data_IF_465790389603
#
_entry.id   IF_465790389603
#
_cell.length_a   1.000
_cell.length_b   1.000
_cell.length_c   1.000
_cell.angle_alpha   90.00
_cell.angle_beta   90.00
_cell.angle_gamma   90.00
#
_symmetry.space_group_name_H-M   'P 1'
#
loop_
_entity.id
_entity.type
_entity.pdbx_description
1 polymer ?
#
# COMPACT_ATOMS: atom_id res chain seq x y z
N UNK A 1 -22.33 44.33 -30.07
CA UNK A 1 -23.15 43.05 -30.30
C UNK A 1 -22.39 41.92 -30.10
N UNK A 2 -22.93 41.83 -28.51
CA UNK A 2 -22.55 40.30 -28.60
C UNK A 2 -21.79 39.05 -28.89
N UNK A 3 -21.06 38.61 -27.54
CA UNK A 3 -20.46 37.29 -27.04
C UNK A 3 -19.89 37.47 -26.36
N UNK A 4 -20.61 37.50 -25.07
CA UNK A 4 -19.88 36.98 -23.91
C UNK A 4 -21.08 35.76 -23.61
N UNK A 5 -20.99 34.57 -23.57
CA UNK A 5 -21.55 33.12 -22.89
C UNK A 5 -20.50 32.16 -22.73
N UNK A 6 -19.65 31.18 -22.15
CA UNK A 6 -19.30 29.93 -22.00
C UNK A 6 -18.23 29.81 -21.32
N UNK A 7 -17.43 29.77 -20.22
CA UNK A 7 -16.27 29.62 -19.63
C UNK A 7 -17.51 29.05 -18.38
N UNK A 8 -17.60 28.60 -17.98
CA UNK A 8 -18.04 27.96 -16.78
C UNK A 8 -18.72 26.68 -16.32
N UNK A 9 -18.21 25.49 -16.91
CA UNK A 9 -18.35 24.37 -16.74
C UNK A 9 -17.50 22.90 -16.68
N UNK A 10 -15.83 23.21 -16.66
CA UNK A 10 -15.20 22.53 -16.79
C UNK A 10 -14.01 22.23 -14.96
N UNK A 11 -14.44 22.68 -14.15
CA UNK A 11 -14.12 23.02 -13.06
C UNK A 11 -14.57 22.06 -11.91
N UNK A 12 -15.67 21.31 -11.97
CA UNK A 12 -16.47 20.41 -11.46
C UNK A 12 -16.33 18.77 -10.80
N UNK A 13 -15.76 18.51 -12.14
CA UNK A 13 -15.05 16.76 -12.14
C UNK A 13 -13.71 16.90 -11.44
N UNK A 14 -12.88 17.46 -11.37
CA UNK A 14 -11.45 16.85 -10.62
C UNK A 14 -11.83 16.98 -9.39
N UNK A 15 -12.58 17.28 -8.20
CA UNK A 15 -12.57 17.37 -6.93
C UNK A 15 -13.31 15.77 -6.51
N UNK A 16 -13.57 15.46 -7.59
CA UNK A 16 -14.55 13.78 -7.00
C UNK A 16 -14.19 12.85 -6.95
N UNK A 17 -12.45 12.03 -7.23
CA UNK A 17 -11.95 11.59 -6.92
C UNK A 17 -10.80 10.97 -5.65
N UNK A 18 -11.02 12.60 -4.85
CA UNK A 18 -10.47 12.58 -3.27
C UNK A 18 -11.22 12.43 -2.32
N UNK A 19 -12.66 13.31 -2.70
CA UNK A 19 -13.76 13.60 -1.71
C UNK A 19 -14.96 12.61 -1.73
N UNK A 20 -14.80 11.46 -2.60
CA UNK A 20 -15.44 9.88 -2.18
C UNK A 20 -15.14 9.16 -1.14
N UNK A 21 -14.00 9.56 -0.07
CA UNK A 21 -13.79 9.21 1.35
C UNK A 21 -15.08 9.14 2.14
N UNK A 22 -15.71 10.22 1.95
CA UNK A 22 -17.50 10.47 2.79
C UNK A 22 -18.38 10.26 2.45
N UNK A 23 -18.27 9.29 1.56
CA UNK A 23 -19.88 8.94 0.97
C UNK A 23 -19.44 7.55 0.38
N UNK A 24 -18.53 7.05 0.67
CA UNK A 24 -18.72 5.69 0.42
C UNK A 24 -19.77 4.85 1.50
N UNK A 25 -21.16 4.94 0.70
CA UNK A 25 -21.69 3.92 1.80
C UNK A 25 -21.40 2.90 2.32
N UNK A 26 -21.43 2.78 3.75
CA UNK A 26 -20.98 1.69 4.29
C UNK A 26 -20.88 0.56 3.83
N UNK A 27 -19.59 0.52 3.02
CA UNK A 27 -18.79 -0.60 2.63
C UNK A 27 -19.37 -1.88 3.34
N UNK A 28 -20.62 -2.51 3.03
CA UNK A 28 -20.95 -3.85 3.03
C UNK A 28 -19.67 -5.00 3.67
N UNK A 29 -18.79 -4.34 4.46
CA UNK A 29 -17.73 -5.02 5.18
C UNK A 29 -18.84 -6.19 5.80
N UNK A 30 -19.61 -6.84 5.28
CA UNK A 30 -20.39 -7.87 5.57
C UNK A 30 -19.62 -8.43 6.85
N UNK A 31 -20.80 -7.98 7.84
CA UNK A 31 -20.91 -9.03 8.66
C UNK A 31 -19.85 -10.25 8.63
N UNK A 32 -18.82 -10.09 9.28
CA UNK A 32 -17.68 -11.24 9.43
C UNK A 32 -17.70 -12.08 10.89
N UNK A 33 -19.30 -12.59 9.92
CA UNK A 33 -19.77 -14.17 10.80
C UNK A 33 -18.73 -15.49 9.96
N UNK A 34 -17.43 -15.16 10.01
CA UNK A 34 -16.43 -16.16 9.69
C UNK A 34 -16.51 -17.37 10.58
N UNK A 35 -15.89 -18.68 9.95
CA UNK A 35 -15.76 -19.38 11.14
C UNK A 35 -14.90 -19.47 12.15
N UNK A 36 -15.63 -20.26 13.14
CA UNK A 36 -15.18 -20.03 14.40
C UNK A 36 -13.73 -19.87 15.10
N UNK A 37 -13.45 -18.75 15.88
CA UNK A 37 -12.57 -17.56 16.43
C UNK A 37 -11.83 -18.63 17.02
N UNK A 38 -10.92 -18.91 16.34
CA UNK A 38 -9.85 -19.94 18.00
C UNK A 38 -9.35 -18.87 18.82
N UNK A 39 -8.75 -18.11 18.45
CA UNK A 39 -8.52 -17.00 20.10
C UNK A 39 -8.67 -15.71 19.53
N UNK A 40 -9.38 -15.11 20.40
CA UNK A 40 -9.37 -12.76 20.71
C UNK A 40 -8.56 -13.03 21.73
N UNK A 41 -7.61 -12.23 21.49
CA UNK A 41 -6.14 -12.00 22.69
C UNK A 41 -6.73 -10.84 23.30
N UNK A 42 -6.65 -10.41 24.61
CA UNK A 42 -7.42 -9.24 25.33
C UNK A 42 -7.46 -7.94 24.55
N UNK A 43 -8.78 -6.94 24.04
CA UNK A 43 -8.63 -5.66 23.52
C UNK A 43 -8.22 -5.21 24.50
N UNK A 44 -7.29 -3.72 23.86
CA UNK A 44 -6.46 -2.47 24.57
C UNK A 44 -7.82 -1.31 23.41
N UNK A 45 -7.69 -0.28 24.28
CA UNK A 45 -8.35 0.84 23.77
C UNK A 45 -7.28 1.98 24.15
N UNK A 46 -6.81 2.71 23.11
CA UNK A 46 -6.12 4.01 23.22
C UNK A 46 -6.46 5.36 22.18
N UNK A 47 -6.68 6.09 23.02
CA UNK A 47 -6.90 7.23 22.04
C UNK A 47 -7.90 7.01 21.10
N UNK A 48 -8.87 7.04 21.23
CA UNK A 48 -10.36 6.29 20.50
C UNK A 48 -10.00 5.43 19.66
N UNK A 49 -9.24 4.49 19.27
CA UNK A 49 -8.66 3.33 18.73
C UNK A 49 -9.15 1.89 19.50
N UNK A 50 -9.78 1.01 19.33
CA UNK A 50 -9.93 -0.12 20.11
C UNK A 50 -8.90 -1.43 18.88
N UNK A 51 -8.00 -1.69 19.84
CA UNK A 51 -7.05 -2.68 19.16
C UNK A 51 -7.34 -3.89 19.58
N UNK A 52 -7.84 -4.94 18.70
CA UNK A 52 -8.78 -6.45 19.08
C UNK A 52 -7.50 -7.07 18.85
N UNK A 53 -7.40 -8.50 19.61
CA UNK A 53 -6.08 -9.48 18.94
C UNK A 53 -6.00 -9.78 17.75
N UNK A 54 -5.09 -10.55 17.15
CA UNK A 54 -4.81 -11.42 16.13
C UNK A 54 -5.96 -12.55 15.94
N UNK A 55 -7.18 -12.15 15.33
CA UNK A 55 -8.12 -13.44 14.51
C UNK A 55 -7.07 -13.92 13.59
N UNK A 56 -7.27 -15.62 13.81
CA UNK A 56 -7.07 -16.29 12.65
C UNK A 56 -7.92 -16.72 11.67
N UNK A 57 -7.55 -16.71 10.81
CA UNK A 57 -8.44 -16.66 9.70
C UNK A 57 -7.52 -17.81 8.70
N UNK A 58 -6.62 -18.61 8.99
CA UNK A 58 -5.85 -19.51 8.13
C UNK A 58 -6.48 -21.22 8.31
N UNK A 59 -7.62 -21.54 8.62
CA UNK A 59 -8.28 -23.18 8.92
C UNK A 59 -9.11 -23.65 7.44
N UNK A 60 -9.45 -22.66 6.71
CA UNK A 60 -9.54 -22.71 5.29
C UNK A 60 -8.78 -23.29 4.56
N UNK A 61 -7.01 -23.03 4.90
CA UNK A 61 -5.90 -23.19 4.38
C UNK A 61 -5.36 -24.88 4.70
N UNK A 62 -6.20 -25.31 5.62
CA UNK A 62 -5.78 -26.98 6.63
C UNK A 62 -5.68 -28.13 5.36
N UNK A 63 -6.57 -27.90 4.05
CA UNK A 63 -6.34 -29.29 3.64
C UNK A 63 -6.61 -29.05 2.13
N UNK A 64 -5.36 -29.72 1.23
CA UNK A 64 -5.36 -29.53 -0.08
C UNK A 64 -4.89 -28.80 -0.73
N UNK A 65 -3.63 -27.44 -0.22
CA UNK A 65 -3.12 -26.94 -1.23
C UNK A 65 -1.57 -27.04 -1.31
N UNK A 66 -1.13 -26.84 -1.94
CA UNK A 66 0.07 -26.94 -2.47
C UNK A 66 0.86 -25.45 -2.21
N UNK A 67 1.35 -25.16 -1.73
CA UNK A 67 2.11 -23.85 -1.32
C UNK A 67 3.86 -23.66 -1.39
N UNK A 68 3.87 -22.38 -2.42
CA UNK A 68 5.04 -22.06 -3.03
C UNK A 68 5.97 -20.64 -1.98
N UNK A 69 6.79 -20.36 -1.87
CA UNK A 69 7.65 -19.27 -1.95
C UNK A 69 8.17 -18.26 -2.75
N UNK A 70 8.23 -16.93 -2.46
CA UNK A 70 8.74 -16.06 -3.42
C UNK A 70 9.63 -16.64 -4.54
N UNK A 71 10.72 -17.41 -3.89
CA UNK A 71 11.60 -17.83 -5.22
C UNK A 71 11.59 -18.64 -6.06
N UNK A 72 10.35 -19.57 -6.05
CA UNK A 72 9.48 -20.62 -6.54
C UNK A 72 8.77 -20.19 -7.80
N UNK A 73 8.44 -18.20 -7.64
CA UNK A 73 7.48 -17.69 -8.10
C UNK A 73 7.89 -17.29 -10.01
N UNK A 74 7.10 -17.55 -10.94
CA UNK A 74 7.73 -17.73 -12.26
C UNK A 74 7.21 -16.08 -12.83
N UNK A 75 8.43 -15.36 -13.07
CA UNK A 75 8.11 -13.76 -12.96
C UNK A 75 8.02 -13.77 -14.59
N UNK A 76 6.81 -13.00 -14.87
CA UNK A 76 6.85 -12.87 -16.71
C UNK A 76 6.63 -11.87 -17.27
N UNK A 77 6.61 -10.90 -16.38
CA UNK A 77 6.54 -8.99 -16.72
C UNK A 77 8.08 -8.35 -16.45
N UNK A 78 8.63 -7.55 -17.13
CA UNK A 78 9.66 -7.15 -17.01
C UNK A 78 9.74 -5.60 -17.03
N UNK A 79 10.40 -5.05 -15.94
CA UNK A 79 10.58 -3.73 -15.67
C UNK A 79 11.25 -3.37 -16.25
N UNK A 80 11.63 -1.56 -16.70
CA UNK A 80 12.96 -1.59 -16.72
C UNK A 80 13.76 -0.30 -16.13
N UNK A 81 14.80 -0.33 -16.05
CA UNK A 81 15.49 0.25 -15.12
C UNK A 81 16.61 -0.08 -14.01
N UNK A 82 17.23 0.12 -12.63
CA UNK A 82 18.27 0.14 -12.32
C UNK A 82 18.60 0.94 -11.77
N UNK A 83 20.45 0.86 -11.78
CA UNK A 83 20.94 1.99 -10.35
C UNK A 83 21.03 3.02 -11.16
N UNK A 84 21.19 3.12 -12.13
CA UNK A 84 21.39 4.41 -13.02
C UNK A 84 20.07 4.91 -13.83
N UNK A 85 19.06 4.60 -13.71
CA UNK A 85 18.10 5.14 -14.77
C UNK A 85 17.44 6.39 -13.64
N UNK A 86 17.77 7.28 -14.84
CA UNK A 86 17.72 8.83 -14.32
C UNK A 86 16.18 9.12 -15.12
N UNK A 87 15.18 8.10 -15.94
CA UNK A 87 14.21 8.91 -16.30
C UNK A 87 12.86 9.31 -15.41
N UNK A 88 13.28 8.22 -14.04
CA UNK A 88 12.14 7.97 -13.40
C UNK A 88 11.88 9.36 -12.30
N UNK A 89 13.25 9.90 -12.00
CA UNK A 89 13.44 11.07 -11.51
C UNK A 89 13.25 12.44 -11.43
N UNK A 90 12.28 12.61 -12.92
CA UNK A 90 11.81 13.79 -13.96
C UNK A 90 11.63 14.92 -12.81
N UNK A 91 11.47 14.87 -11.72
CA UNK A 91 10.99 16.12 -10.54
C UNK A 91 11.83 16.01 -9.08
N UNK A 92 12.14 17.11 -9.19
CA UNK A 92 12.29 17.53 -7.59
C UNK A 92 13.30 16.88 -6.83
N UNK A 93 14.11 15.60 -7.34
CA UNK A 93 14.74 15.05 -6.42
C UNK A 93 16.22 15.61 -7.10
N UNK A 94 17.22 15.93 -6.11
CA UNK A 94 18.32 15.97 -6.94
C UNK A 94 19.85 15.09 -6.88
N UNK A 95 19.94 15.12 -8.17
CA UNK A 95 21.29 13.84 -8.83
C UNK A 95 21.51 13.56 -7.94
N UNK A 96 22.42 14.03 -6.68
CA UNK A 96 23.09 13.64 -5.62
C UNK A 96 22.39 12.58 -4.42
N UNK A 97 21.21 12.85 -4.78
CA UNK A 97 20.18 12.22 -3.79
C UNK A 97 20.05 10.98 -4.46
N UNK A 98 19.79 10.93 -5.62
CA UNK A 98 19.08 9.41 -6.29
C UNK A 98 20.25 8.27 -6.26
N UNK A 99 19.28 6.93 -6.34
CA UNK A 99 19.85 5.84 -5.98
C UNK A 99 19.56 4.90 -6.93
N UNK A 100 18.29 4.65 -7.27
CA UNK A 100 17.70 3.66 -7.78
C UNK A 100 16.31 4.13 -8.68
N UNK A 101 15.70 3.84 -9.93
CA UNK A 101 14.70 3.96 -10.57
C UNK A 101 14.35 2.65 -11.60
N UNK A 102 13.02 2.94 -10.94
CA UNK A 102 11.89 1.18 -11.81
C UNK A 102 11.06 1.64 -12.57
N UNK A 103 11.03 1.56 -13.70
CA UNK A 103 9.89 1.96 -14.44
C UNK A 103 8.57 0.46 -14.55
N UNK A 104 7.44 0.44 -14.45
CA UNK A 104 6.98 -0.47 -15.07
C UNK A 104 6.37 -0.96 -16.65
N UNK A 105 6.55 -2.13 -16.97
CA UNK A 105 5.77 -2.50 -18.09
C UNK A 105 4.90 -1.41 -18.37
N UNK A 106 4.92 -1.05 -20.21
CA UNK A 106 3.74 -0.49 -20.38
C UNK A 106 2.74 -0.27 -20.17
N UNK A 107 1.91 -1.74 -20.12
CA UNK A 107 0.37 -2.30 -19.71
C UNK A 107 0.33 -1.44 -18.46
N UNK A 108 1.41 -1.92 -17.05
CA UNK A 108 0.68 -1.08 -15.65
C UNK A 108 1.49 0.01 -15.49
N UNK A 109 2.29 0.61 -16.24
CA UNK A 109 2.56 2.04 -16.11
C UNK A 109 1.96 2.91 -16.55
N UNK A 110 0.63 2.37 -17.36
CA UNK A 110 -0.29 3.13 -18.73
C UNK A 110 -1.86 2.71 -17.72
N UNK A 111 -2.47 1.91 -16.79
CA UNK A 111 -3.47 1.26 -16.60
C UNK A 111 -3.85 2.62 -15.75
N UNK A 112 -5.53 2.43 -15.70
CA UNK A 112 -5.92 3.64 -15.23
C UNK A 112 -6.82 2.42 -13.89
N UNK A 113 -7.00 1.22 -14.34
CA UNK A 113 -7.74 0.34 -13.49
C UNK A 113 -7.05 -0.49 -12.41
N UNK A 114 -6.36 -0.30 -12.13
CA UNK A 114 -4.76 -0.60 -10.72
C UNK A 114 -4.02 1.06 -10.77
N UNK A 115 -3.89 1.13 -9.23
CA UNK A 115 -3.55 1.55 -8.38
C UNK A 115 -2.43 1.35 -7.62
N UNK A 116 -1.17 1.67 -7.75
CA UNK A 116 0.24 1.10 -6.43
C UNK A 116 -0.24 2.15 -5.49
N UNK A 117 0.18 1.44 -4.36
CA UNK A 117 -0.05 1.92 -2.94
C UNK A 117 1.19 1.94 -2.28
N UNK A 118 1.52 0.49 -1.45
CA UNK A 118 2.39 0.50 -0.28
C UNK A 118 3.26 -0.27 -0.92
N UNK A 119 4.81 0.12 -0.23
CA UNK A 119 6.07 -0.70 -0.98
C UNK A 119 6.68 -1.51 0.46
N UNK A 120 7.37 -2.25 0.11
CA UNK A 120 8.24 -3.05 1.50
C UNK A 120 9.42 -3.78 0.62
N UNK A 121 10.64 -4.31 1.00
CA UNK A 121 10.97 -5.04 0.48
C UNK A 121 11.91 -6.24 1.61
N UNK A 122 12.48 -7.44 1.16
CA UNK A 122 13.06 -8.24 1.49
C UNK A 122 14.26 -9.00 0.77
N UNK A 123 14.80 -9.34 1.97
CA UNK A 123 15.75 -10.80 1.08
C UNK A 123 15.69 -11.90 1.52
N UNK A 124 15.38 -13.14 0.50
CA UNK A 124 15.40 -14.75 0.46
C UNK A 124 15.94 -15.29 -0.73
N UNK A 125 17.13 -16.09 -0.02
CA UNK A 125 18.46 -17.24 0.06
C UNK A 125 19.17 -16.42 -1.39
N UNK A 126 19.80 -14.89 -0.72
CA UNK A 126 20.35 -13.65 -1.26
C UNK A 126 19.63 -13.23 -2.34
N UNK A 127 18.57 -13.24 -3.03
CA UNK A 127 17.90 -12.27 -3.43
C UNK A 127 17.31 -11.23 -3.25
N UNK A 128 17.38 -10.00 -3.51
CA UNK A 128 16.68 -9.23 -3.12
C UNK A 128 15.11 -8.51 -3.89
N UNK A 129 14.19 -8.63 -2.78
CA UNK A 129 12.95 -7.85 -3.40
C UNK A 129 12.17 -7.09 -3.25
N UNK A 130 11.25 -6.27 -3.94
CA UNK A 130 10.55 -5.49 -3.58
C UNK A 130 9.02 -6.11 -4.01
N UNK A 131 7.90 -5.60 -2.89
CA UNK A 131 6.64 -5.86 -2.65
C UNK A 131 5.85 -4.52 -2.76
N UNK A 132 4.92 -4.46 -4.27
CA UNK A 132 4.04 -3.19 -3.90
C UNK A 132 2.84 -3.83 -4.22
N UNK A 133 2.35 -3.05 -3.17
CA UNK A 133 0.45 -3.40 -2.69
C UNK A 133 -0.25 -2.28 -4.25
N UNK A 134 -1.46 -2.85 -4.88
CA UNK A 134 -2.17 -2.36 -5.44
C UNK A 134 -3.50 -2.59 -5.77
N UNK A 135 -4.46 -1.79 -5.28
CA UNK A 135 -6.12 -1.12 -5.62
C UNK A 135 -6.67 -1.52 -6.67
N UNK A 136 -7.74 -2.02 -7.13
CA UNK A 136 -8.62 -1.79 -8.30
C UNK A 136 -9.35 -0.73 -8.50
N UNK A 137 -9.03 0.08 -9.28
CA UNK A 137 -9.66 2.12 -9.06
C UNK A 137 -10.85 1.75 -10.12
N UNK A 138 -12.18 0.30 -10.08
CA UNK A 138 -12.84 0.75 -10.97
C UNK A 138 -14.01 -0.03 -10.55
N UNK A 139 -14.95 -0.11 -9.30
CA UNK A 139 -16.21 -0.60 -9.40
C UNK A 139 -16.82 -1.71 -10.39
N UNK A 140 -16.69 -1.28 -11.06
CA UNK A 140 -17.59 -2.12 -12.06
C UNK A 140 -16.90 -3.55 -12.38
N UNK A 141 -15.62 -3.91 -12.12
CA UNK A 141 -14.53 -4.85 -12.61
C UNK A 141 -13.89 -5.32 -11.47
N UNK A 142 -14.63 -5.38 -10.07
CA UNK A 142 -14.31 -5.90 -9.04
C UNK A 142 -13.10 -7.00 -9.16
N UNK A 143 -11.86 -7.05 -9.17
CA UNK A 143 -11.12 -8.14 -8.63
C UNK A 143 -10.18 -8.34 -7.60
N UNK A 144 -10.56 -7.44 -6.80
CA UNK A 144 -9.66 -7.19 -5.69
C UNK A 144 -8.52 -6.49 -5.65
N UNK A 145 -7.25 -6.68 -4.64
CA UNK A 145 -6.34 -5.92 -4.42
C UNK A 145 -5.46 -7.01 -4.75
N UNK A 146 -4.01 -6.68 -4.91
CA UNK A 146 -3.22 -7.47 -5.63
C UNK A 146 -1.74 -7.10 -5.16
N UNK A 147 -1.08 -7.66 -5.07
CA UNK A 147 0.82 -7.69 -4.71
C UNK A 147 1.57 -7.86 -5.64
N UNK A 148 2.54 -6.93 -6.63
CA UNK A 148 4.04 -7.08 -7.17
C UNK A 148 4.63 -7.36 -6.81
N UNK A 149 5.61 -9.16 -7.09
CA UNK A 149 6.81 -9.12 -6.42
C UNK A 149 7.88 -8.81 -7.57
N UNK A 150 8.69 -8.26 -7.22
CA UNK A 150 10.01 -7.70 -7.92
C UNK A 150 11.13 -8.24 -7.43
N UNK A 151 12.23 -8.89 -8.77
CA UNK A 151 13.49 -9.50 -8.29
C UNK A 151 14.51 -7.69 -8.67
N UNK A 152 14.95 -7.52 -7.31
CA UNK A 152 15.74 -6.39 -7.47
C UNK A 152 16.91 -6.48 -7.64
N UNK A 153 18.08 -7.71 -7.63
CA UNK A 153 19.21 -8.29 -7.68
C UNK A 153 20.00 -8.31 -9.04
N UNK A 154 21.01 -7.32 -9.33
CA UNK A 154 21.60 -7.30 -10.11
C UNK A 154 22.32 -8.95 -10.62
N UNK A 155 22.68 -9.61 -9.88
CA UNK A 155 23.49 -10.67 -9.98
C UNK A 155 22.22 -12.17 -10.42
N UNK A 156 21.07 -11.61 -10.28
CA UNK A 156 19.92 -12.44 -10.29
C UNK A 156 19.64 -12.70 -11.81
N UNK A 157 19.77 -13.90 -12.31
CA UNK A 157 18.86 -13.91 -13.67
C UNK A 157 17.15 -13.45 -14.06
N UNK A 158 16.39 -12.98 -13.21
CA UNK A 158 15.53 -12.38 -13.09
C UNK A 158 15.23 -11.32 -12.66
N UNK A 159 16.42 -10.42 -12.72
CA UNK A 159 16.80 -9.04 -12.42
C UNK A 159 15.47 -8.10 -13.02
N UNK A 160 14.99 -7.54 -12.53
CA UNK A 160 13.78 -6.46 -12.79
C UNK A 160 12.62 -7.10 -13.33
N UNK A 161 12.37 -8.72 -13.27
CA UNK A 161 11.57 -9.10 -13.37
C UNK A 161 10.21 -9.39 -12.33
N UNK A 162 9.26 -9.05 -12.51
CA UNK A 162 8.18 -9.06 -11.75
C UNK A 162 7.13 -10.20 -11.80
N UNK A 163 6.01 -10.29 -11.37
CA UNK A 163 4.81 -10.96 -11.26
C UNK A 163 3.81 -10.36 -9.99
N UNK A 164 2.30 -10.48 -11.14
CA UNK A 164 1.37 -9.67 -10.13
C UNK A 164 0.66 -11.32 -9.01
N UNK A 165 0.47 -10.92 -7.91
CA UNK A 165 -0.13 -11.94 -7.06
C UNK A 165 -1.16 -11.64 -6.30
N UNK A 166 -2.26 -12.32 -6.86
CA UNK A 166 -4.24 -11.77 -5.93
C UNK A 166 -3.81 -11.62 -4.47
N UNK A 167 -4.18 -10.59 -3.69
CA UNK A 167 -4.74 -11.16 -2.47
C UNK A 167 -5.99 -11.62 -2.50
N UNK A 168 -6.35 -12.61 -1.39
CA UNK A 168 -7.66 -13.34 -1.48
C UNK A 168 -7.73 -13.76 0.25
N UNK A 169 -8.74 -13.75 0.43
CA UNK A 169 -8.95 -13.97 1.72
C UNK A 169 -10.28 -15.39 1.95
N UNK A 170 -10.84 -15.58 2.84
CA UNK A 170 -11.56 -16.78 3.32
C UNK A 170 -13.18 -16.40 2.57
N UNK A 171 -13.69 -17.29 1.98
CA UNK A 171 -15.24 -16.61 1.35
C UNK A 171 -15.90 -17.37 2.80
N UNK A 172 -17.25 -16.08 2.33
CA UNK A 172 -17.98 -15.59 3.13
C UNK A 172 -19.39 -15.86 1.76
N UNK A 173 -19.97 -16.66 2.18
CA UNK A 173 -21.18 -17.36 0.56
C UNK A 173 -21.90 -15.78 0.20
N UNK A 174 -21.64 -15.16 -0.42
CA UNK A 174 -22.54 -14.00 -1.11
C UNK A 174 -22.68 -14.64 -2.21
N UNK A 175 -23.88 -14.13 -2.65
CA UNK A 175 -24.16 -13.77 -4.35
C UNK A 175 -23.43 -12.08 -4.90
N UNK A 176 -22.26 -13.20 -6.06
CA UNK A 176 -21.43 -11.55 -6.53
C UNK A 176 -22.06 -12.19 -7.53
N UNK A 177 -22.42 -10.72 -8.65
CA UNK A 177 -23.08 -10.63 -9.81
C UNK A 177 -22.23 -10.52 -10.83
N UNK A 178 -20.75 -10.64 -10.26
CA UNK A 178 -19.98 -10.32 -11.85
C UNK A 178 -18.90 -11.46 -11.96
N UNK A 179 -18.97 -12.64 -11.71
CA UNK A 179 -17.95 -13.78 -11.60
C UNK A 179 -18.88 -15.20 -10.78
N UNK A 180 -18.24 -16.11 -11.23
CA UNK A 180 -18.25 -17.37 -10.68
C UNK A 180 -17.78 -17.29 -9.22
N UNK A 181 -18.30 -17.26 -8.65
CA UNK A 181 -17.13 -17.76 -7.16
C UNK A 181 -17.78 -18.93 -6.92
N UNK A 182 -17.02 -20.13 -6.43
CA UNK A 182 -16.19 -21.06 -6.16
C UNK A 182 -16.58 -21.00 -4.36
N UNK A 183 -16.27 -21.85 -3.30
CA UNK A 183 -16.21 -21.86 -1.90
C UNK A 183 -14.61 -22.26 -1.82
N UNK A 184 -13.81 -21.41 -1.16
CA UNK A 184 -12.93 -21.56 -0.40
C UNK A 184 -12.23 -20.61 -0.07
N UNK A 185 -12.37 -20.10 -1.11
CA UNK A 185 -11.89 -18.15 -0.97
C UNK A 185 -12.26 -17.36 -2.34
N UNK A 186 -12.29 -16.18 -1.47
CA UNK A 186 -12.44 -14.95 -2.32
C UNK A 186 -11.36 -13.70 -2.36
N UNK A 187 -11.46 -12.82 -3.74
CA UNK A 187 -10.64 -11.82 -3.77
C UNK A 187 -10.91 -11.09 -2.63
N UNK A 188 -9.83 -10.26 -1.79
CA UNK A 188 -9.74 -8.99 -0.78
C UNK A 188 -9.76 -7.92 -1.70
N UNK A 189 -10.55 -6.85 -1.36
CA UNK A 189 -10.89 -6.06 -1.81
C UNK A 189 -10.68 -5.01 -0.44
N UNK A 190 -9.54 -4.28 -0.82
CA UNK A 190 -9.12 -3.26 -0.10
C UNK A 190 -7.98 -2.00 -0.91
N UNK A 191 -8.26 -1.29 -0.20
CA UNK A 191 -7.03 0.27 -0.61
C UNK A 191 -5.71 -0.33 -0.23
N UNK A 192 -5.61 -1.17 0.40
CA UNK A 192 -4.04 -1.61 0.55
C UNK A 192 -3.18 -0.30 0.57
N UNK A 193 -3.15 0.74 1.18
CA UNK A 193 -2.71 2.04 1.12
C UNK A 193 -1.19 1.89 1.40
N UNK A 194 -0.53 0.90 2.51
CA UNK A 194 0.97 0.54 2.60
C UNK A 194 1.09 -1.60 2.99
N UNK A 195 2.03 -1.57 3.46
CA UNK A 195 2.70 -3.02 3.51
C UNK A 195 4.23 -3.39 4.23
N UNK A 196 4.18 -3.93 4.86
CA UNK A 196 5.16 -4.27 5.76
C UNK A 196 6.12 -5.50 5.87
N UNK A 197 6.57 -5.94 5.82
CA UNK A 197 7.61 -7.38 5.85
C UNK A 197 8.15 -7.80 7.10
N UNK A 198 7.76 -8.63 7.97
CA UNK A 198 8.43 -8.69 8.90
C UNK A 198 8.23 -10.50 8.88
N UNK A 199 9.57 -11.32 9.12
CA UNK A 199 9.06 -12.72 9.77
C UNK A 199 7.94 -13.59 8.24
N UNK A 200 8.85 -13.39 7.43
CA UNK A 200 7.73 -14.09 6.33
C UNK A 200 6.84 -13.75 6.46
N UNK A 201 5.88 -12.76 7.37
CA UNK A 201 4.53 -12.22 7.23
C UNK A 201 4.64 -10.76 6.26
N UNK A 202 3.41 -10.91 5.67
CA UNK A 202 2.96 -9.25 5.08
C UNK A 202 2.19 -8.90 6.31
N UNK A 203 1.85 -7.62 6.13
CA UNK A 203 0.82 -6.79 6.69
C UNK A 203 1.03 -5.57 6.19
N UNK A 204 -0.94 -5.66 5.88
CA UNK A 204 -1.36 -4.76 4.91
C UNK A 204 -2.11 -4.29 5.33
N UNK A 205 -1.93 -2.40 4.77
CA UNK A 205 -3.06 -1.76 5.61
C UNK A 205 -4.35 -1.85 5.27
N UNK A 206 -5.45 -2.43 5.68
CA UNK A 206 -6.86 -2.31 5.03
C UNK A 206 -7.69 -1.02 6.01
N UNK A 207 -7.82 -0.19 5.38
CA UNK A 207 -8.51 1.62 5.71
C UNK A 207 -9.49 1.21 6.46
N UNK A 208 -10.69 0.90 6.69
CA UNK A 208 -11.79 0.38 7.65
C UNK A 208 -11.67 -0.77 8.56
N UNK A 209 -11.00 -1.91 8.54
CA UNK A 209 -10.75 -3.04 9.56
C UNK A 209 -9.45 -3.09 10.28
N UNK A 210 -8.35 -2.46 9.66
CA UNK A 210 -7.04 -2.24 10.67
C UNK A 210 -5.62 -2.88 9.57
N UNK A 211 -5.37 -4.26 10.09
CA UNK A 211 -4.07 -5.01 9.51
C UNK A 211 -4.51 -6.19 8.90
N UNK A 212 -4.30 -6.25 7.45
CA UNK A 212 -4.51 -7.90 7.04
C UNK A 212 -3.50 -8.28 7.18
N UNK A 213 -3.27 -9.74 7.65
CA UNK A 213 -2.01 -10.74 7.70
C UNK A 213 -1.50 -11.91 6.22
N UNK A 214 -0.96 -11.94 6.62
CA UNK A 214 -0.62 -12.79 4.85
C UNK A 214 0.58 -13.43 5.44
N UNK A 215 1.13 -15.05 4.69
CA UNK A 215 2.53 -15.36 5.02
C UNK A 215 3.16 -15.80 3.30
N UNK A 216 4.50 -15.17 3.24
CA UNK A 216 4.84 -15.55 1.77
C UNK A 216 5.61 -16.56 2.04
N UNK A 217 5.25 -17.63 2.54
CA UNK A 217 5.54 -19.29 2.01
C UNK A 217 3.95 -19.85 2.07
N UNK A 218 2.91 -19.43 1.97
CA UNK A 218 1.65 -19.54 1.56
C UNK A 218 0.91 -19.35 0.37
N UNK A 219 1.74 -19.12 -0.53
CA UNK A 219 1.55 -18.43 -2.20
C UNK A 219 1.24 -19.92 -2.86
N UNK A 220 0.03 -19.63 -3.45
CA UNK A 220 -0.85 -21.10 -4.09
C UNK A 220 -1.02 -20.65 -5.68
N UNK A 221 -0.51 -21.82 -6.56
CA UNK A 221 -0.59 -21.41 -8.16
C UNK A 221 -1.56 -22.06 -8.58
N UNK A 222 -2.35 -21.03 -9.00
CA UNK A 222 -3.88 -21.30 -9.85
C UNK A 222 -3.52 -21.91 -11.29
N UNK A 223 -5.40 -22.40 -11.66
CA UNK A 223 -5.12 -23.30 -13.06
C UNK A 223 -5.62 -21.33 -13.78
N UNK A 224 -4.68 -21.53 -14.95
CA UNK A 224 -4.99 -20.22 -16.19
C UNK A 224 -5.22 -20.39 -17.32
N UNK A 225 -6.13 -19.91 -17.78
CA UNK A 225 -6.40 -20.31 -19.59
C UNK A 225 -7.89 -19.00 -19.70
N UNK A 226 -7.87 -19.17 -21.14
CA UNK A 226 -9.04 -18.07 -21.65
C UNK A 226 -10.51 -18.29 -21.04
N UNK A 227 -10.58 -19.20 -20.36
CA UNK A 227 -11.64 -19.68 -19.68
C UNK A 227 -11.91 -18.81 -18.58
N UNK A 228 -10.71 -19.04 -17.79
CA UNK A 228 -10.35 -18.76 -16.34
C UNK A 228 -10.80 -16.85 -15.94
N UNK A 229 -10.56 -16.41 -16.62
CA UNK A 229 -10.85 -14.82 -16.54
C UNK A 229 -11.93 -13.97 -15.67
N UNK A 230 -13.06 -15.30 -15.49
CA UNK A 230 -14.65 -14.78 -14.48
C UNK A 230 -14.78 -15.73 -13.29
N UNK A 231 -13.50 -16.60 -13.11
CA UNK A 231 -13.50 -17.45 -12.10
C UNK A 231 -12.56 -17.25 -11.01
N UNK A 232 -13.60 -17.73 -9.77
CA UNK A 232 -12.75 -17.36 -8.47
C UNK A 232 -12.61 -18.50 -7.66
N UNK A 233 -12.14 -19.07 -6.73
CA UNK A 233 -12.13 -20.07 -6.13
C UNK A 233 -11.53 -21.58 -5.85
N UNK A 234 -12.11 -22.52 -5.48
CA UNK A 234 -11.78 -23.98 -5.58
C UNK A 234 -13.45 -24.81 -6.13
N UNK A 235 -13.10 -25.33 -7.50
CA UNK A 235 -14.46 -26.03 -7.95
C UNK A 235 -14.69 -27.28 -7.35
N UNK A 236 -16.07 -27.97 -7.51
CA UNK A 236 -15.84 -28.69 -7.10
C UNK A 236 -14.93 -29.88 -7.69
N UNK A 237 -14.38 -29.99 -8.63
CA UNK A 237 -13.57 -31.09 -9.58
C UNK A 237 -12.45 -30.94 -8.74
N UNK A 238 -12.25 -29.74 -8.06
CA UNK A 238 -11.07 -29.00 -7.44
C UNK A 238 -10.03 -28.52 -7.48
N UNK A 239 -10.48 -27.95 -9.35
CA UNK A 239 -9.50 -27.31 -9.87
C UNK A 239 -9.88 -25.64 -9.09
N UNK A 240 -8.53 -24.82 -9.16
CA UNK A 240 -8.53 -23.22 -8.36
C UNK A 240 -8.14 -22.10 -9.54
N UNK A 241 -9.02 -21.60 -9.04
CA UNK A 241 -9.09 -20.17 -10.01
C UNK A 241 -9.21 -19.23 -9.46
N UNK A 242 -8.76 -17.80 -9.86
CA UNK A 242 -8.12 -16.39 -9.45
C UNK A 242 -8.16 -15.43 -10.73
N UNK A 243 -9.32 -15.05 -11.06
CA UNK A 243 -9.79 -14.36 -12.76
C UNK A 243 -8.24 -14.37 -13.73
N UNK A 244 -7.98 -15.52 -14.00
CA UNK A 244 -6.70 -15.41 -14.64
C UNK A 244 -5.29 -15.49 -13.98
N UNK A 245 -5.21 -14.92 -13.33
CA UNK A 245 -3.86 -14.72 -11.99
C UNK A 245 -3.63 -16.31 -11.76
N UNK A 246 -1.91 -16.29 -12.29
CA UNK A 246 -1.45 -17.71 -12.01
C UNK A 246 -0.83 -18.04 -10.30
N UNK A 247 -1.30 -16.78 -9.38
CA UNK A 247 -0.91 -16.99 -8.14
C UNK A 247 -1.72 -16.46 -7.58
N UNK A 248 -2.05 -16.66 -6.45
CA UNK A 248 -3.21 -16.09 -4.86
C UNK A 248 -1.91 -16.23 -3.85
N UNK A 249 -1.87 -15.15 -2.54
CA UNK A 249 -1.41 -14.87 -1.77
C UNK A 249 -2.85 -14.90 -0.62
N UNK A 250 -2.86 -16.30 0.08
CA UNK A 250 -4.46 -16.17 1.05
C UNK A 250 -4.32 -15.25 2.46
N UNK A 251 -4.73 -14.56 2.65
CA UNK A 251 -4.82 -13.85 4.02
C UNK A 251 -4.86 -15.30 4.96
N UNK A 252 -3.89 -14.85 6.13
CA UNK A 252 -3.81 -15.75 7.33
C UNK A 252 -4.25 -15.21 8.66
N UNK A 253 -4.80 -14.08 8.33
CA UNK A 253 -5.56 -13.27 9.48
C UNK A 253 -5.75 -12.19 9.82
N UNK A 254 -6.02 -11.31 10.62
CA UNK A 254 -5.93 -9.87 10.76
C UNK A 254 -6.20 -9.62 12.19
N UNK A 255 -5.68 -8.11 12.13
CA UNK A 255 -5.71 -6.99 13.29
C UNK A 255 -7.00 -6.60 13.33
N UNK A 256 -8.16 -6.46 13.97
CA UNK A 256 -9.23 -5.52 13.80
C UNK A 256 -8.85 -4.57 14.85
N UNK A 257 -8.52 -2.77 14.21
CA UNK A 257 -8.60 -1.69 14.85
C UNK A 257 -9.27 -1.06 14.70
N UNK A 258 -10.15 -1.01 15.45
CA UNK A 258 -11.64 -0.08 15.28
C UNK A 258 -11.25 1.60 16.13
N UNK A 259 -12.13 2.38 15.61
CA UNK A 259 -12.65 3.66 16.13
C UNK A 259 -11.67 4.57 15.06
N UNK A 260 -12.47 5.57 15.28
CA UNK A 260 -12.43 6.83 14.53
C UNK A 260 -12.34 7.12 12.95
N UNK A 261 -12.67 8.45 12.40
CA UNK A 261 -12.92 8.77 11.07
C UNK A 261 -11.76 9.01 9.87
N UNK A 262 -11.02 8.46 10.67
CA UNK A 262 -9.75 8.48 9.90
C UNK A 262 -9.00 7.14 9.75
N UNK A 263 -8.79 6.83 8.56
CA UNK A 263 -8.43 5.92 8.08
C UNK A 263 -6.84 4.94 8.49
N UNK A 264 -6.62 4.04 8.77
CA UNK A 264 -5.03 3.20 8.21
C UNK A 264 -4.63 3.48 6.60
N UNK A 265 -3.80 4.44 6.39
CA UNK A 265 -3.33 4.85 4.89
C UNK A 265 -2.02 4.18 4.71
N UNK A 266 -1.08 4.00 5.84
CA UNK A 266 0.47 3.77 6.09
C UNK A 266 0.96 2.54 6.75
N UNK A 267 1.21 1.40 6.60
CA UNK A 267 1.84 1.00 7.63
C UNK A 267 3.63 0.39 6.95
N UNK A 268 4.48 0.38 8.26
CA UNK A 268 5.77 0.18 7.68
C UNK A 268 6.30 -0.25 9.15
N UNK A 269 7.61 -1.07 9.08
CA UNK A 269 8.16 -1.70 10.14
C UNK A 269 9.51 -0.29 10.33
N UNK A 270 10.09 -0.14 11.81
CA UNK A 270 10.95 0.92 12.00
C UNK A 270 12.33 0.26 11.57
N UNK A 271 13.07 1.55 11.62
CA UNK A 271 14.42 0.74 11.27
C UNK A 271 14.94 -0.78 12.12
N UNK A 272 14.33 -0.35 13.39
CA UNK A 272 15.29 -1.44 14.45
C UNK A 272 14.17 -2.79 14.57
N UNK A 273 13.51 -2.80 13.55
CA UNK A 273 12.78 -3.97 13.16
C UNK A 273 11.84 -4.29 14.85
N UNK A 274 11.57 -3.58 15.39
CA UNK A 274 11.11 -3.61 16.93
C UNK A 274 9.29 -3.06 17.10
N UNK A 275 9.21 -2.38 15.93
CA UNK A 275 7.70 -1.81 16.06
C UNK A 275 6.83 -1.60 14.48
N UNK A 276 5.67 -1.81 14.28
CA UNK A 276 4.99 -1.84 13.31
C UNK A 276 4.63 -0.59 13.75
N UNK A 277 4.66 0.47 12.99
CA UNK A 277 3.92 1.50 12.78
C UNK A 277 3.13 1.96 11.83
N UNK A 278 1.71 3.11 12.14
CA UNK A 278 0.62 2.69 10.80
C UNK A 278 0.79 4.67 10.92
N UNK A 279 -0.32 4.90 10.06
CA UNK A 279 -0.53 6.47 10.33
C UNK A 279 -1.80 6.46 8.98
N UNK A 280 -2.72 7.62 9.94
CA UNK A 280 -3.74 7.66 9.16
C UNK A 280 -3.64 8.47 8.06
N UNK A 281 -4.86 8.44 7.22
CA UNK A 281 -4.86 9.23 6.02
C UNK A 281 -5.14 10.94 6.62
N UNK A 282 -4.03 11.76 6.01
CA UNK A 282 -4.69 13.12 5.75
C UNK A 282 -4.97 13.47 4.68
N UNK A 283 -5.91 14.17 4.14
CA UNK A 283 -6.12 14.73 2.87
C UNK A 283 -6.44 16.28 3.32
N UNK A 284 -5.62 16.81 4.01
CA UNK A 284 -5.23 18.42 4.53
C UNK A 284 -7.01 18.65 4.66
N UNK A 285 -7.18 19.73 6.16
CA UNK A 285 -8.42 20.21 6.62
C UNK A 285 -7.77 22.18 6.36
N UNK A 286 -8.86 22.54 6.29
CA UNK A 286 -8.86 24.08 7.64
C UNK A 286 -9.12 23.72 8.46
N UNK A 287 -9.60 22.86 9.05
CA UNK A 287 -9.99 22.73 10.48
C UNK A 287 -8.35 22.53 11.31
N UNK A 288 -7.84 22.86 11.94
CA UNK A 288 -6.36 22.81 12.47
C UNK A 288 -6.42 21.64 13.37
N UNK A 289 -7.65 21.31 14.11
CA UNK A 289 -8.27 20.24 15.24
C UNK A 289 -7.85 18.99 14.35
N UNK A 290 -8.06 18.67 13.48
CA UNK A 290 -7.91 17.26 12.74
C UNK A 290 -6.34 17.38 12.53
N UNK A 291 -5.72 16.71 13.58
CA UNK A 291 -4.17 16.14 13.81
C UNK A 291 -4.11 14.49 12.91
N UNK A 292 -3.81 14.62 12.01
CA UNK A 292 -3.86 12.88 11.84
C UNK A 292 -2.36 12.37 12.38
N UNK A 293 -2.91 11.17 13.19
CA UNK A 293 -2.03 9.94 14.14
C UNK A 293 -1.62 8.99 13.89
N UNK A 294 -0.32 8.95 14.91
CA UNK A 294 0.55 7.62 14.03
C UNK A 294 0.68 6.88 15.43
N UNK A 295 0.36 5.67 15.16
CA UNK A 295 0.38 4.20 15.81
C UNK A 295 1.54 3.89 15.93
N UNK A 296 2.22 3.21 16.77
CA UNK A 296 3.35 2.00 16.95
C UNK A 296 3.19 1.11 18.05
N UNK A 297 2.88 0.21 17.45
CA UNK A 297 2.48 -1.12 17.95
C UNK A 297 3.82 -2.26 17.95
N UNK A 298 4.18 -2.76 19.32
CA UNK A 298 5.30 -4.05 20.02
C UNK A 298 5.38 -4.75 18.59
N UNK A 299 6.43 -5.03 17.99
CA UNK A 299 6.18 -6.66 17.22
C UNK A 299 7.13 -7.54 17.92
N UNK A 300 6.43 -8.90 18.00
CA UNK A 300 7.31 -9.81 18.61
C UNK A 300 8.19 -10.93 17.66
N UNK A 301 9.45 -11.57 18.02
CA UNK A 301 10.29 -11.94 17.14
C UNK A 301 8.98 -13.09 16.25
N UNK A 302 8.30 -13.84 16.95
CA UNK A 302 7.26 -14.47 15.85
C UNK A 302 6.38 -13.49 14.60
N UNK A 303 6.03 -12.15 14.75
CA UNK A 303 5.79 -11.19 14.05
C UNK A 303 4.52 -11.22 14.33
N UNK A 304 4.00 -11.17 15.79
CA UNK A 304 2.70 -10.83 16.55
C UNK A 304 2.97 -9.45 16.58
N UNK A 305 1.87 -8.71 16.34
CA UNK A 305 1.41 -7.46 16.78
C UNK A 305 1.17 -7.62 18.49
N UNK A 306 2.04 -6.70 19.20
CA UNK A 306 1.23 -6.51 20.40
C UNK A 306 0.22 -5.52 20.67
N UNK A 307 -0.50 -6.06 21.93
CA UNK A 307 -1.41 -4.79 21.72
C UNK A 307 -0.95 -4.26 22.89
N UNK A 308 0.09 -4.37 23.86
CA UNK A 308 0.50 -3.72 25.22
C UNK A 308 1.44 -2.80 24.25
N UNK A 309 1.62 -1.21 25.35
CA UNK A 309 2.65 -0.53 24.96
C UNK A 309 2.30 0.42 23.57
N UNK A 310 1.56 0.44 23.23
CA UNK A 310 0.91 0.78 22.09
C UNK A 310 1.39 2.49 22.10
N UNK A 311 2.48 2.68 21.00
CA UNK A 311 2.65 4.42 21.30
C UNK A 311 1.73 5.29 19.91
N UNK A 312 1.59 6.50 20.67
CA UNK A 312 0.59 7.27 19.63
C UNK A 312 1.60 8.03 19.83
N UNK A 313 1.59 9.18 18.49
CA UNK A 313 2.20 10.48 18.21
C UNK A 313 1.27 11.26 17.52
N UNK A 314 1.14 12.52 18.10
CA UNK A 314 0.35 13.32 17.28
C UNK A 314 1.53 14.35 17.27
N UNK A 315 1.58 14.43 15.71
CA UNK A 315 2.63 15.57 14.93
C UNK A 315 2.18 16.75 15.32
N UNK A 316 2.92 17.76 15.89
CA UNK A 316 2.39 19.28 16.10
C UNK A 316 1.88 19.93 14.86
N UNK A 317 1.01 20.81 15.08
CA UNK A 317 -0.01 21.57 14.10
C UNK A 317 0.72 22.40 13.22
N UNK A 318 2.20 23.05 13.77
CA UNK A 318 2.91 23.32 12.48
C UNK A 318 3.55 22.45 11.33
N UNK A 319 3.04 21.13 11.24
CA UNK A 319 3.24 20.66 9.77
C UNK A 319 2.09 20.34 9.16
N UNK A 320 1.27 20.59 9.82
CA UNK A 320 0.12 20.63 8.87
C UNK A 320 -0.80 21.63 8.78
N UNK A 321 -0.41 23.12 9.33
CA UNK A 321 -0.62 24.49 9.47
C UNK A 321 -0.36 25.10 7.93
N UNK A 322 0.40 24.71 6.83
CA UNK A 322 1.05 25.62 6.50
C UNK A 322 0.62 24.93 5.09
N UNK A 323 -0.43 24.25 4.71
CA UNK A 323 -0.73 23.27 3.76
C UNK A 323 0.06 22.35 3.76
N UNK A 324 1.10 22.34 3.88
CA UNK A 324 2.85 21.32 3.50
C UNK A 324 2.35 20.07 3.68
N UNK A 325 1.42 19.66 4.47
CA UNK A 325 1.47 17.68 4.34
C UNK A 325 -0.08 17.69 3.82
N UNK A 326 -0.51 17.68 3.07
CA UNK A 326 -1.86 17.28 2.26
C UNK A 326 -1.17 16.43 1.56
N UNK A 327 -2.29 15.30 2.12
CA UNK A 327 -2.02 14.07 1.36
C UNK A 327 -0.61 12.91 1.73
N UNK A 328 -0.90 12.83 3.14
CA UNK A 328 -0.19 11.99 3.92
C UNK A 328 -0.25 10.22 3.47
N UNK A 329 0.21 9.47 2.89
CA UNK A 329 0.20 8.33 2.22
C UNK A 329 1.50 7.52 2.55
N UNK A 330 2.57 8.37 2.80
CA UNK A 330 3.96 7.25 3.70
C UNK A 330 4.77 7.59 5.01
N UNK A 331 4.71 6.72 5.76
CA UNK A 331 5.51 7.00 6.60
C UNK A 331 7.01 5.73 6.87
N UNK A 332 7.96 6.18 7.78
CA UNK A 332 9.11 5.62 7.91
C UNK A 332 9.71 6.20 9.05
N UNK A 333 9.97 5.13 10.17
CA UNK A 333 10.65 5.79 12.02
C UNK A 333 11.75 5.22 11.90
N UNK A 334 13.07 5.81 11.91
CA UNK A 334 14.27 5.45 12.84
C UNK A 334 14.96 6.25 14.17
N UNK A 335 14.79 5.40 15.19
CA UNK A 335 14.86 6.28 16.59
C UNK A 335 13.88 7.01 16.94
N UNK A 336 14.09 8.15 17.14
CA UNK A 336 13.02 9.76 17.39
C UNK A 336 12.52 10.09 16.21
N UNK A 337 13.16 9.89 15.02
CA UNK A 337 12.57 10.68 13.80
C UNK A 337 11.73 9.87 12.86
N UNK A 338 10.52 10.41 12.06
CA UNK A 338 9.75 9.88 11.49
C UNK A 338 10.25 11.12 10.11
N UNK A 339 9.75 10.28 9.07
CA UNK A 339 9.31 10.84 7.26
C UNK A 339 8.39 10.65 7.34
N UNK A 340 7.54 11.63 6.42
CA UNK A 340 6.15 11.54 6.27
C UNK A 340 6.36 11.86 4.33
N UNK A 341 5.83 10.83 4.21
CA UNK A 341 5.56 11.28 2.36
C UNK A 341 4.13 11.98 2.12
N UNK A 342 4.75 12.95 1.84
CA UNK A 342 3.39 13.72 1.70
C UNK A 342 2.94 14.07 -0.04
N UNK A 343 1.76 13.58 -0.55
CA UNK A 343 1.97 13.42 -2.24
C UNK A 343 1.62 14.89 -2.80
N UNK A 344 1.07 15.96 -2.37
CA UNK A 344 0.85 17.05 -2.64
C UNK A 344 -0.26 17.19 -3.58
N UNK A 345 -0.52 18.39 -4.12
CA UNK A 345 -1.64 18.69 -4.82
C UNK A 345 -1.15 19.61 -6.30
N UNK A 346 -1.90 19.20 -7.39
CA UNK A 346 -0.82 19.83 -8.83
C UNK A 346 -1.76 21.27 -8.77
N UNK A 347 -2.90 21.22 -8.40
CA UNK A 347 -4.35 22.21 -8.69
C UNK A 347 -3.51 23.52 -7.75
N UNK A 348 -3.10 23.18 -6.83
CA UNK A 348 -2.76 24.61 -5.62
C UNK A 348 -1.36 25.51 -6.44
N UNK A 349 -2.19 26.90 -6.85
CA UNK A 349 -1.22 27.81 -7.00
C UNK A 349 0.28 28.38 -6.20
N UNK A 350 0.75 27.15 -5.28
CA UNK A 350 1.40 27.27 -4.51
C UNK A 350 2.45 26.08 -5.21
N UNK A 351 2.74 25.74 -6.16
CA UNK A 351 3.74 25.31 -6.94
C UNK A 351 4.38 24.22 -6.08
N UNK A 352 3.84 22.68 -6.69
CA UNK A 352 4.78 21.20 -5.87
C UNK A 352 4.93 21.65 -4.47
N UNK A 353 3.73 21.42 -4.06
CA UNK A 353 3.66 20.76 -2.40
C UNK A 353 3.82 19.47 -2.06
N UNK A 354 4.32 18.72 -3.30
CA UNK A 354 5.06 17.14 -2.54
C UNK A 354 6.07 17.26 -1.71
N UNK A 355 5.93 16.67 -0.61
CA UNK A 355 6.90 16.75 0.62
C UNK A 355 7.25 15.86 1.49
N UNK A 356 8.74 15.21 1.23
CA UNK A 356 8.97 14.51 2.66
C UNK A 356 9.40 15.32 3.73
N UNK A 357 8.47 14.99 4.51
CA UNK A 357 8.38 16.03 5.78
C UNK A 357 9.47 14.75 6.91
N UNK A 358 10.58 15.17 7.38
CA UNK A 358 11.02 14.52 8.27
C UNK A 358 10.88 15.56 10.02
N UNK A 359 10.04 15.09 10.57
CA UNK A 359 10.13 15.76 12.86
C UNK A 359 11.01 14.66 13.16
N UNK A 360 11.44 15.09 14.50
CA UNK A 360 12.06 14.42 15.79
C UNK A 360 11.12 15.23 17.14
N UNK A 361 11.04 13.92 17.78
CA UNK A 361 10.07 13.76 18.90
C UNK A 361 10.75 14.86 19.67
N UNK A 362 9.30 15.65 20.39
CA UNK A 362 9.74 16.89 21.10
C UNK A 362 10.20 17.96 20.02
N UNK A 363 10.71 17.88 19.47
CA UNK A 363 11.46 19.03 18.20
C UNK A 363 10.32 20.07 17.94
N UNK A 364 10.15 21.29 17.53
CA UNK A 364 9.46 22.51 17.20
C UNK A 364 9.32 22.32 15.75
N UNK A 365 10.45 21.62 14.87
CA UNK A 365 11.17 22.17 13.59
C UNK A 365 10.94 21.24 13.10
N UNK A 366 10.46 21.26 11.94
CA UNK A 366 10.05 20.36 11.09
C UNK A 366 11.10 20.42 9.37
N UNK A 367 11.64 19.36 8.89
CA UNK A 367 12.79 19.58 7.74
C UNK A 367 12.25 19.37 6.52
N UNK A 368 12.00 19.93 5.64
CA UNK A 368 11.04 19.67 4.49
C UNK A 368 11.87 19.20 3.10
N UNK A 369 11.85 18.34 2.76
CA UNK A 369 12.58 17.62 1.17
C UNK A 369 11.74 18.01 0.31
N UNK A 370 12.37 18.44 -1.17
CA UNK A 370 11.50 18.08 -2.22
C UNK A 370 11.20 16.47 -2.51
N UNK A 371 10.09 16.17 -3.08
CA UNK A 371 9.77 14.96 -3.28
C UNK A 371 8.57 14.61 -4.42
N UNK A 372 8.78 13.59 -5.03
CA UNK A 372 7.79 13.54 -6.30
C UNK A 372 6.40 13.75 -5.58
N UNK A 373 5.70 14.45 -7.10
CA UNK A 373 4.25 13.85 -6.71
C UNK A 373 3.36 12.63 -6.83
N UNK A 374 2.51 12.54 -6.15
CA UNK A 374 1.81 10.86 -6.19
C UNK A 374 2.60 9.74 -5.17
N UNK A 375 3.70 10.48 -4.95
CA UNK A 375 4.73 9.41 -4.12
C UNK A 375 3.96 9.32 -2.84
N UNK A 376 4.01 7.70 -2.87
CA UNK A 376 3.27 6.98 -2.03
C UNK A 376 4.05 6.38 -0.74
N UNK A 377 3.43 5.30 0.31
CA UNK A 377 4.51 4.68 0.93
C UNK A 377 5.78 4.89 0.94
N UNK A 378 6.95 4.75 1.91
CA UNK A 378 7.85 4.57 2.35
C UNK A 378 8.92 3.26 2.81
N UNK A 379 10.00 2.81 2.46
CA UNK A 379 10.62 1.87 2.93
C UNK A 379 11.80 1.94 2.94
N UNK A 380 12.73 1.45 3.83
CA UNK A 380 14.50 2.00 4.14
C UNK A 380 14.60 0.67 4.21
N UNK A 381 15.66 -0.03 3.05
CA UNK A 381 16.59 -0.83 2.95
C UNK A 381 17.87 -0.24 3.61
N UNK A 382 18.20 -0.63 4.37
CA UNK A 382 18.83 -0.12 5.80
C UNK A 382 20.25 -0.96 5.50
N UNK A 383 20.61 -2.35 4.79
CA UNK A 383 21.91 -2.82 3.98
C UNK A 383 22.44 -1.97 2.87
N UNK A 384 21.40 -0.99 2.04
CA UNK A 384 22.15 -0.12 1.00
C UNK A 384 22.03 1.22 1.53
N UNK A 385 21.21 1.89 2.86
CA UNK A 385 20.91 3.04 2.98
C UNK A 385 20.02 3.65 1.95
N UNK A 386 19.16 3.18 1.73
CA UNK A 386 17.95 3.29 0.61
C UNK A 386 16.87 3.67 0.88
N UNK A 387 16.17 4.58 0.74
CA UNK A 387 14.52 4.87 1.31
C UNK A 387 13.98 4.63 -0.28
N UNK A 388 13.29 4.13 -0.50
CA UNK A 388 12.23 3.59 -1.22
C UNK A 388 10.78 4.52 -1.18
N UNK A 389 10.60 4.55 -2.23
CA UNK A 389 9.37 4.88 -2.45
C UNK A 389 8.84 4.99 -4.05
N UNK A 390 7.16 4.86 -4.38
CA UNK A 390 7.04 4.82 -5.43
C UNK A 390 5.98 6.16 -6.00
N UNK A 391 5.33 6.46 -7.35
CA UNK A 391 4.57 6.95 -8.03
C UNK A 391 2.80 6.58 -8.20
N UNK A 392 2.00 7.12 -7.82
CA UNK A 392 0.91 6.28 -8.32
C UNK A 392 0.28 6.50 -9.81
N UNK A 393 0.62 7.88 -10.03
CA UNK A 393 -0.33 8.19 -11.00
C UNK A 393 -0.32 7.83 -12.66
N UNK A 394 -0.41 7.14 -13.82
CA UNK A 394 -0.35 7.15 -15.08
C UNK A 394 0.15 8.23 -15.82
N UNK A 395 0.85 7.97 -16.87
CA UNK A 395 1.54 8.97 -17.40
C UNK A 395 0.60 10.14 -17.58
N UNK A 396 0.22 11.09 -17.98
CA UNK A 396 -0.77 12.27 -18.55
C UNK A 396 -1.75 12.61 -17.89
N UNK A 397 -1.70 11.42 -16.44
CA UNK A 397 -2.74 12.16 -15.64
C UNK A 397 -2.57 13.40 -15.27
N UNK A 398 -3.49 14.31 -15.26
CA UNK A 398 -3.53 15.95 -15.56
C UNK A 398 -2.85 16.43 -14.13
N UNK A 399 -2.13 15.72 -13.50
CA UNK A 399 -1.08 16.04 -12.56
C UNK A 399 0.48 16.55 -12.79
N UNK A 400 0.32 16.53 -14.21
CA UNK A 400 1.35 16.95 -14.86
C UNK A 400 1.35 18.28 -15.00
N UNK A 401 2.15 19.27 -14.23
CA UNK A 401 2.81 20.65 -14.72
C UNK A 401 3.29 20.49 -16.23
N UNK A 402 3.32 19.96 -17.30
CA UNK A 402 4.37 20.00 -18.28
C UNK A 402 5.27 18.84 -17.96
N UNK A 403 5.30 17.96 -16.89
CA UNK A 403 6.72 16.97 -16.58
C UNK A 403 5.73 15.36 -16.97
N UNK A 404 6.41 14.88 -17.26
CA UNK A 404 5.68 13.41 -17.62
C UNK A 404 5.79 13.01 -16.03
N UNK A 405 4.96 12.85 -14.99
CA UNK A 405 5.04 11.73 -13.85
C UNK A 405 4.92 10.43 -14.50
N UNK A 406 5.98 10.32 -14.65
CA UNK A 406 5.48 8.29 -14.80
C UNK A 406 5.27 7.42 -13.37
N UNK A 407 4.64 6.66 -13.65
CA UNK A 407 4.25 5.97 -12.69
C UNK A 407 5.63 5.41 -12.60
N UNK A 408 5.93 4.83 -11.44
CA UNK A 408 7.29 4.58 -11.01
C UNK A 408 7.80 3.87 -9.57
N UNK A 409 8.77 2.86 -9.33
CA UNK A 409 9.39 3.19 -8.19
C UNK A 409 10.45 3.58 -7.92
N UNK A 410 11.09 4.23 -6.50
CA UNK A 410 12.20 5.23 -7.13
C UNK A 410 12.90 5.36 -5.47
N UNK A 411 13.98 5.03 -5.60
CA UNK A 411 15.30 4.84 -4.05
C UNK A 411 16.03 6.37 -3.89
N UNK A 412 15.74 6.86 -2.90
CA UNK A 412 17.32 7.74 -3.00
C UNK A 412 17.89 7.44 -1.76
N UNK A 413 19.32 7.79 -1.44
CA UNK A 413 20.44 7.84 -0.60
C UNK A 413 19.97 8.53 0.45
N UNK A 414 19.48 7.77 1.75
CA UNK A 414 18.76 8.04 2.61
C UNK A 414 19.74 9.19 3.70
N UNK A 415 20.88 8.89 4.11
CA UNK A 415 21.78 9.57 4.72
C UNK A 415 21.67 10.95 4.43
N UNK A 416 21.26 11.55 2.95
CA UNK A 416 21.18 13.29 2.56
C UNK A 416 19.47 13.56 3.08
N UNK A 417 18.89 12.69 3.61
CA UNK A 417 17.32 12.94 4.40
C UNK A 417 17.54 13.03 5.80
N UNK A 418 18.02 11.96 6.44
CA UNK A 418 18.56 12.32 7.97
C UNK A 418 18.91 13.99 8.91
#
# INVERSE_FOLDING_TARGET
>A
MNYRLSIYFIISILFQNCTQVTTESADNDIDQSGPPIDTIDSSTTISGITVNGFIDTSSYLNSGFTFLNPTQINKNREAIGGDSYTEVYGFNIPEENRARGIRWNGDDETTNLWKPQGITGFVRDGVRYLLVTWYANNSSDYKGSRITLIDISPSSNTYLKYRHILLTQPTIPTSVSNYTQYNTFAPLDIHAGGVAYFNHKLYIASTNLGIRVFDLNKIIEMKTGDTTANLCGKSDNGDLYAFNYRYILPQTGYYDINGGANPFSSIQINAEGTELWTAQYYAGSADASIVPKIYGFPIASTGMILNEDIKLIIPKNSLFSDYHAHGMQGLFRKGSKTWLSCTGSPSNSYGSNARLARYTDGEPDTVRYRWPYGAEALYYESEYDYLWSLTEHEPNSGYSNGSTVNRCIFAVKFANYE
#
